data_IF_544862682822
#
_entry.id   IF_544862682822
#
_cell.length_a   1.000
_cell.length_b   1.000
_cell.length_c   1.000
_cell.angle_alpha   90.00
_cell.angle_beta   90.00
_cell.angle_gamma   90.00
#
_symmetry.space_group_name_H-M   'P 1'
#
loop_
_entity.id
_entity.type
_entity.pdbx_description
1 polymer ?
#
# COMPACT_ATOMS: atom_id res chain seq x y z
N UNK A 1 14.03 12.84 14.32
CA UNK A 1 12.97 13.10 14.53
C UNK A 1 12.45 12.64 13.03
N UNK A 2 12.28 12.87 11.70
CA UNK A 2 11.64 12.19 10.81
C UNK A 2 12.33 10.77 10.52
N UNK A 3 13.76 10.03 10.96
CA UNK A 3 13.75 8.45 11.00
C UNK A 3 13.04 8.42 12.31
N UNK A 4 12.45 8.79 12.84
CA UNK A 4 11.32 7.76 14.05
C UNK A 4 10.33 7.95 13.30
N UNK A 5 9.55 9.20 12.69
CA UNK A 5 8.42 8.94 12.29
C UNK A 5 8.39 7.76 11.27
N UNK A 6 9.16 7.58 10.26
CA UNK A 6 9.46 6.92 8.99
C UNK A 6 9.06 5.51 9.67
N UNK A 7 10.07 5.04 11.06
CA UNK A 7 10.34 3.77 11.64
C UNK A 7 9.10 3.25 11.85
N UNK A 8 8.14 4.46 12.74
CA UNK A 8 6.43 4.18 13.06
C UNK A 8 5.95 3.74 12.19
N UNK A 9 5.90 4.75 10.99
CA UNK A 9 5.04 4.65 10.18
C UNK A 9 5.18 3.43 8.84
N UNK A 10 6.64 2.82 9.21
CA UNK A 10 7.19 1.82 8.41
C UNK A 10 6.61 0.43 9.00
N UNK A 11 6.58 0.08 10.50
CA UNK A 11 5.69 -0.54 11.38
C UNK A 11 4.51 -0.74 11.33
N UNK A 12 3.84 0.45 10.83
CA UNK A 12 2.41 0.49 10.68
C UNK A 12 1.37 -0.31 9.78
N UNK A 13 2.48 0.17 8.44
CA UNK A 13 1.87 -0.33 7.13
C UNK A 13 2.47 -2.22 7.34
N UNK A 14 3.75 -2.70 7.61
CA UNK A 14 3.96 -4.18 7.80
C UNK A 14 2.99 -4.53 8.72
N UNK A 15 1.99 -3.63 9.63
CA UNK A 15 1.27 -4.48 10.34
C UNK A 15 -0.36 -4.48 9.44
N UNK A 16 -0.66 -3.18 8.83
CA UNK A 16 -1.63 -3.16 7.67
C UNK A 16 -1.64 -3.94 7.41
N UNK A 17 -1.01 -4.11 6.35
CA UNK A 17 -0.81 -4.87 5.55
C UNK A 17 -0.87 -6.48 5.27
N UNK A 18 -0.19 -7.16 6.45
CA UNK A 18 -0.05 -8.65 6.68
C UNK A 18 -0.96 -9.01 7.80
N UNK A 19 -1.12 -8.41 8.97
CA UNK A 19 -1.95 -8.70 9.92
C UNK A 19 -3.45 -8.25 9.85
N UNK A 20 -4.24 -9.31 10.48
CA UNK A 20 -3.81 -10.33 11.21
C UNK A 20 -3.27 -11.67 10.94
N UNK A 21 -2.15 -12.03 11.67
CA UNK A 21 -2.09 -13.86 11.50
C UNK A 21 -3.39 -14.49 11.73
N UNK A 22 -4.21 -15.65 11.44
CA UNK A 22 -4.70 -16.73 12.57
C UNK A 22 -4.06 -17.00 12.38
N UNK A 23 -4.19 -17.67 13.74
CA UNK A 23 -3.65 -18.44 14.62
C UNK A 23 -4.48 -19.69 14.66
N UNK A 24 -4.89 -20.74 14.73
CA UNK A 24 -5.47 -21.81 13.93
C UNK A 24 -4.94 -23.18 14.65
N UNK A 25 -5.41 -23.73 15.03
CA UNK A 25 -4.92 -25.38 15.98
C UNK A 25 -6.20 -26.53 15.73
N UNK A 26 -5.62 -27.41 15.42
CA UNK A 26 -6.56 -28.45 14.97
C UNK A 26 -7.15 -28.86 14.07
N UNK A 27 -8.60 -29.16 14.17
CA UNK A 27 -9.67 -29.49 12.86
C UNK A 27 -10.00 -27.86 12.59
N UNK A 28 -9.66 -26.90 12.60
CA UNK A 28 -9.84 -25.38 12.18
C UNK A 28 -9.03 -25.39 10.79
N UNK A 29 -7.77 -25.87 10.62
CA UNK A 29 -6.74 -26.09 9.74
C UNK A 29 -7.50 -25.71 8.38
N UNK A 30 -7.33 -24.89 7.13
CA UNK A 30 -7.93 -25.02 6.08
C UNK A 30 -6.92 -23.93 5.45
N UNK A 31 -6.84 -24.26 4.44
CA UNK A 31 -5.74 -24.18 3.04
C UNK A 31 -6.87 -23.85 2.48
N UNK A 32 -7.16 -21.88 1.65
CA UNK A 32 -8.11 -21.81 1.16
C UNK A 32 -7.01 -21.12 -0.33
N UNK A 33 -7.73 -21.47 -1.63
CA UNK A 33 -6.76 -20.72 -2.98
C UNK A 33 -7.19 -19.40 -2.79
N UNK A 34 -6.09 -18.41 -3.18
CA UNK A 34 -6.43 -17.18 -3.16
C UNK A 34 -6.93 -17.23 -4.12
N UNK A 35 -7.54 -15.87 -3.98
CA UNK A 35 -8.59 -15.61 -5.10
C UNK A 35 -8.16 -14.44 -5.93
N UNK A 36 -8.02 -14.42 -7.16
CA UNK A 36 -7.27 -12.98 -8.28
C UNK A 36 -8.39 -12.24 -9.06
N UNK A 37 -8.25 -11.21 -8.77
CA UNK A 37 -9.03 -10.22 -9.34
C UNK A 37 -8.25 -9.56 -10.11
N UNK A 38 -8.44 -9.47 -11.49
CA UNK A 38 -8.19 -8.84 -12.59
C UNK A 38 -8.53 -7.78 -13.15
N UNK A 39 -9.64 -7.79 -13.12
CA UNK A 39 -10.71 -6.69 -13.49
C UNK A 39 -10.85 -5.91 -12.64
N UNK A 40 -10.35 -4.52 -12.71
CA UNK A 40 -10.28 -3.64 -11.66
C UNK A 40 -12.11 -3.44 -11.42
N UNK A 41 -12.43 -3.03 -9.94
CA UNK A 41 -13.92 -3.21 -9.78
C UNK A 41 -14.27 -4.08 -9.57
N UNK A 42 -14.22 -5.05 -9.79
CA UNK A 42 -14.41 -6.64 -9.70
C UNK A 42 -14.93 -6.69 -7.90
N UNK A 43 -13.72 -6.79 -7.46
CA UNK A 43 -13.86 -6.95 -5.93
C UNK A 43 -14.48 -5.69 -5.09
N UNK A 44 -14.06 -4.44 -5.83
CA UNK A 44 -14.99 -3.06 -5.30
C UNK A 44 -16.38 -3.74 -5.45
N UNK A 45 -17.08 -3.83 -6.39
CA UNK A 45 -18.50 -3.53 -6.59
C UNK A 45 -19.33 -5.02 -5.70
N UNK A 46 -18.36 -6.21 -5.59
CA UNK A 46 -18.38 -7.01 -5.15
C UNK A 46 -18.60 -6.89 -3.40
N UNK A 47 -17.55 -6.03 -2.83
CA UNK A 47 -17.44 -5.47 -1.36
C UNK A 47 -18.81 -4.63 -1.18
N UNK A 48 -19.31 -3.86 -2.19
CA UNK A 48 -20.07 -2.85 -2.06
C UNK A 48 -21.26 -3.55 -1.82
N UNK A 49 -21.52 -4.72 -2.59
CA UNK A 49 -23.21 -5.50 -2.84
C UNK A 49 -23.35 -5.98 -1.42
N UNK A 50 -22.21 -6.53 -0.52
CA UNK A 50 -22.06 -7.65 0.72
C UNK A 50 -22.23 -6.69 1.93
N UNK A 51 -21.09 -5.79 1.86
CA UNK A 51 -20.85 -4.92 3.06
C UNK A 51 -21.43 -3.59 2.87
N UNK A 52 -21.87 -2.65 2.01
CA UNK A 52 -21.75 -1.34 1.86
C UNK A 52 -21.02 -0.85 1.37
N UNK A 53 -20.87 0.78 1.08
CA UNK A 53 -20.17 2.09 0.99
C UNK A 53 -18.94 2.31 2.10
N UNK A 54 -19.20 1.89 3.06
CA UNK A 54 -18.38 2.55 3.88
C UNK A 54 -17.19 0.86 3.86
N UNK A 55 -17.32 0.19 4.01
CA UNK A 55 -16.06 -1.22 3.55
C UNK A 55 -15.32 -0.76 2.08
N UNK A 56 -15.84 -0.17 1.51
CA UNK A 56 -15.58 0.50 -0.15
C UNK A 56 -14.48 1.07 0.19
N UNK A 57 -14.80 2.74 1.16
CA UNK A 57 -14.32 3.89 1.26
C UNK A 57 -12.82 3.37 1.85
N UNK A 58 -13.07 2.86 3.41
CA UNK A 58 -11.85 2.21 4.07
C UNK A 58 -10.96 1.39 2.73
N UNK A 59 -11.48 0.27 2.45
CA UNK A 59 -10.32 -0.07 1.22
C UNK A 59 -9.38 0.74 0.17
N UNK A 60 -10.28 1.37 -0.20
CA UNK A 60 -9.97 2.17 -1.74
C UNK A 60 -8.67 3.07 -0.96
N UNK A 61 -9.68 3.93 0.31
CA UNK A 61 -9.09 4.98 0.69
C UNK A 61 -7.48 4.38 1.54
N UNK A 62 -7.50 3.37 2.60
CA UNK A 62 -6.23 2.54 2.90
C UNK A 62 -5.03 2.79 1.85
N UNK A 63 -5.73 1.33 0.94
CA UNK A 63 -4.60 1.52 -0.49
C UNK A 63 -4.33 3.16 -0.68
N UNK A 64 -5.09 4.00 -1.05
CA UNK A 64 -4.80 5.33 -1.29
C UNK A 64 -3.29 6.02 -0.69
N UNK A 65 -3.44 6.07 0.65
CA UNK A 65 -2.77 6.20 1.94
C UNK A 65 -1.40 5.49 1.87
N UNK A 66 -1.45 4.63 1.77
CA UNK A 66 -0.32 3.31 1.97
C UNK A 66 0.31 3.58 1.84
N UNK A 67 0.82 3.97 0.03
CA UNK A 67 2.54 4.49 -0.35
C UNK A 67 2.62 5.82 -0.10
N UNK A 68 1.95 6.80 0.01
CA UNK A 68 2.29 8.24 0.09
C UNK A 68 3.47 8.33 1.20
N UNK A 69 3.07 8.42 2.14
CA UNK A 69 4.41 8.59 3.12
C UNK A 69 5.60 7.89 2.85
N UNK A 70 5.92 6.23 2.18
CA UNK A 70 6.83 6.08 1.97
C UNK A 70 7.68 6.60 0.71
N UNK A 71 6.89 6.80 -0.34
CA UNK A 71 7.61 7.13 -1.04
C UNK A 71 7.78 8.77 -0.83
N UNK A 72 7.09 9.51 -0.12
CA UNK A 72 7.27 10.83 0.42
C UNK A 72 8.94 10.54 1.70
N UNK A 73 8.93 9.95 2.10
CA UNK A 73 10.37 9.41 2.84
C UNK A 73 11.54 8.98 1.89
N UNK A 74 11.19 7.98 0.65
CA UNK A 74 12.12 7.40 -0.24
C UNK A 74 12.54 9.11 -0.76
N UNK A 75 11.86 9.84 -1.85
CA UNK A 75 12.31 10.87 -1.77
C UNK A 75 13.03 12.04 -1.49
N UNK A 76 12.63 12.67 -0.16
CA UNK A 76 13.23 12.94 0.60
C UNK A 76 14.75 12.04 1.55
N UNK A 77 14.88 10.93 1.40
CA UNK A 77 16.30 10.49 2.00
C UNK A 77 17.10 10.28 1.18
N UNK A 78 16.77 10.03 -0.18
CA UNK A 78 17.27 9.39 -1.64
C UNK A 78 17.16 10.69 -2.99
N UNK A 79 17.33 11.66 -1.91
CA UNK A 79 17.02 13.32 -3.40
C UNK A 79 17.59 13.42 -4.02
N UNK A 80 19.04 12.67 -3.66
CA UNK A 80 20.26 12.55 -5.17
C UNK A 80 20.15 11.92 -6.07
N UNK A 81 18.92 10.85 -6.13
CA UNK A 81 18.19 10.15 -7.47
C UNK A 81 17.44 11.06 -8.14
N UNK A 82 17.20 12.62 -8.09
CA UNK A 82 16.12 13.14 -9.00
C UNK A 82 15.12 12.47 -9.61
N UNK A 83 14.14 12.10 -8.44
CA UNK A 83 13.44 11.40 -8.88
C UNK A 83 11.73 12.71 -9.84
N UNK A 84 11.36 11.91 -10.89
CA UNK A 84 10.73 12.18 -11.00
C UNK A 84 9.09 11.56 -11.47
N UNK A 85 8.04 11.83 -12.32
CA UNK A 85 6.38 11.33 -12.26
C UNK A 85 6.72 9.81 -12.63
N UNK A 86 7.44 9.63 -13.62
CA UNK A 86 7.96 8.49 -14.57
C UNK A 86 8.23 7.47 -13.23
N UNK A 87 9.64 7.57 -13.06
CA UNK A 87 10.17 6.99 -12.23
C UNK A 87 9.38 6.47 -10.54
N UNK A 88 8.73 7.47 -10.43
CA UNK A 88 7.96 7.04 -8.97
C UNK A 88 6.75 6.45 -9.55
N UNK A 89 6.16 6.72 -10.62
CA UNK A 89 5.21 5.31 -10.54
C UNK A 89 5.48 4.24 -10.77
N UNK A 90 6.62 3.86 -11.50
CA UNK A 90 7.40 2.68 -12.08
C UNK A 90 7.90 2.09 -10.37
N UNK A 91 8.26 2.87 -9.64
CA UNK A 91 8.97 2.20 -8.27
C UNK A 91 7.41 2.02 -7.57
N UNK A 92 6.65 2.53 -7.02
CA UNK A 92 4.98 2.60 -6.53
C UNK A 92 4.77 0.96 -7.11
N UNK A 93 4.49 1.09 -7.99
CA UNK A 93 3.84 -0.12 -8.91
C UNK A 93 4.74 -1.05 -8.90
N UNK A 94 5.64 -1.25 -8.67
CA UNK A 94 7.03 -2.65 -7.96
C UNK A 94 6.24 -2.76 -6.89
N UNK A 95 6.54 -2.11 -6.06
CA UNK A 95 6.48 -2.43 -4.43
C UNK A 95 4.49 -2.54 -4.20
N UNK A 96 4.04 -2.29 -5.04
CA UNK A 96 2.54 -2.39 -5.00
C UNK A 96 2.60 -3.81 -5.48
N UNK A 97 2.35 -4.43 -6.48
CA UNK A 97 2.78 -5.71 -7.17
C UNK A 97 3.84 -6.68 -6.22
N UNK A 98 4.98 -6.30 -5.24
CA UNK A 98 5.62 -7.05 -4.64
C UNK A 98 4.96 -7.50 -2.61
N UNK A 99 4.02 -6.32 -2.55
CA UNK A 99 3.25 -6.02 -1.39
C UNK A 99 1.60 -7.59 -2.10
N UNK A 100 0.83 -7.23 -3.14
CA UNK A 100 0.15 -8.37 -3.61
C UNK A 100 0.46 -9.27 -4.22
N UNK A 101 1.76 -9.77 -4.25
CA UNK A 101 2.63 -10.97 -4.50
C UNK A 101 2.95 -12.35 -3.53
N UNK A 102 3.67 -11.24 -1.99
CA UNK A 102 3.70 -11.69 -1.00
C UNK A 102 2.57 -11.88 -0.11
N UNK A 103 1.72 -11.50 -0.28
CA UNK A 103 -0.02 -11.47 0.66
C UNK A 103 -0.27 -12.70 -0.49
N UNK A 104 -0.13 -12.90 -1.65
CA UNK A 104 -1.18 -14.00 -1.91
C UNK A 104 -0.39 -15.42 -1.60
N UNK A 105 0.78 -15.45 -1.94
CA UNK A 105 2.10 -16.23 -0.98
C UNK A 105 1.95 -16.60 0.36
N UNK A 106 1.52 -15.79 0.70
CA UNK A 106 1.48 -16.21 2.62
C UNK A 106 -0.03 -16.78 2.57
N UNK A 107 -1.20 -16.84 1.70
CA UNK A 107 -2.48 -16.85 1.67
C UNK A 107 -2.34 -18.49 1.45
N UNK A 108 -1.29 -18.90 0.72
CA UNK A 108 -0.83 -20.44 -0.03
C UNK A 108 -0.22 -20.95 1.26
N UNK A 109 0.71 -19.98 1.84
CA UNK A 109 1.57 -20.88 2.63
C UNK A 109 0.67 -21.11 4.51
N UNK A 110 -0.11 -20.28 4.55
CA UNK A 110 -0.42 -19.29 6.16
C UNK A 110 -1.83 -20.21 5.58
N UNK A 111 -2.34 -21.56 6.80
CA UNK A 111 -3.48 -21.95 7.25
C UNK A 111 -4.27 -20.83 7.38
N UNK A 112 -5.74 -20.66 6.75
CA UNK A 112 -6.99 -19.49 6.89
C UNK A 112 -6.13 -18.44 7.05
N UNK A 113 -5.42 -18.07 6.47
CA UNK A 113 -4.48 -16.44 6.18
C UNK A 113 -5.55 -16.49 4.05
N UNK A 114 -6.55 -15.12 4.16
CA UNK A 114 -7.03 -15.31 2.94
C UNK A 114 -6.97 -13.51 2.54
N UNK A 115 -6.07 -13.34 2.14
CA UNK A 115 -5.79 -12.49 1.32
C UNK A 115 -6.10 -12.58 -0.34
N UNK A 116 -6.28 -11.41 -0.96
CA UNK A 116 -6.56 -11.87 -2.71
C UNK A 116 -5.70 -11.14 -3.17
N UNK A 117 -4.99 -11.24 -4.71
CA UNK A 117 -4.75 -10.29 -5.74
C UNK A 117 -6.03 -9.32 -6.54
N UNK A 118 -5.81 -8.26 -5.74
CA UNK A 118 -6.64 -7.25 -6.31
C UNK A 118 -5.62 -5.83 -7.46
N UNK A 119 -6.35 -6.44 -8.71
CA UNK A 119 -5.62 -5.09 -9.58
C UNK A 119 -5.85 -3.60 -8.97
N UNK A 120 -7.03 -3.63 -8.47
CA UNK A 120 -7.44 -2.26 -8.14
C UNK A 120 -6.80 -1.52 -7.20
N UNK A 121 -5.99 -2.74 -6.08
CA UNK A 121 -5.04 -1.90 -5.28
C UNK A 121 -3.73 -1.51 -5.71
N UNK A 122 -3.52 -2.04 -6.77
CA UNK A 122 -2.43 -1.89 -7.68
C UNK A 122 -2.36 -0.56 -8.33
N UNK A 123 -3.46 -0.47 -8.77
CA UNK A 123 -4.11 1.37 -9.36
C UNK A 123 -3.97 1.91 -8.12
N UNK A 124 -4.26 2.26 -6.69
CA UNK A 124 -4.36 2.74 -5.63
C UNK A 124 -3.42 3.13 -5.19
N UNK A 125 -2.86 2.45 -5.10
CA UNK A 125 -1.46 1.86 -4.56
C UNK A 125 -0.26 2.94 -5.98
N UNK A 126 -0.43 2.73 -6.25
CA UNK A 126 0.59 3.46 -7.53
C UNK A 126 -0.17 4.53 -7.55
N UNK A 127 -1.22 4.94 -7.56
CA UNK A 127 -1.49 6.74 -7.35
C UNK A 127 -1.08 7.27 -5.69
N UNK A 128 -1.25 6.57 -4.78
CA UNK A 128 -1.15 7.00 -3.82
C UNK A 128 0.73 7.38 -3.33
N UNK A 129 1.41 6.53 -4.25
CA UNK A 129 2.99 7.08 -4.66
C UNK A 129 2.70 8.10 -5.08
N UNK A 130 2.69 8.42 -6.36
CA UNK A 130 2.29 9.83 -6.64
C UNK A 130 2.26 10.93 -5.81
N UNK A 131 0.59 11.13 -4.71
CA UNK A 131 0.22 11.61 -3.49
C UNK A 131 1.56 12.02 -3.32
N UNK A 132 2.57 11.04 -2.58
CA UNK A 132 3.49 10.75 -1.59
C UNK A 132 4.76 11.86 -2.46
N UNK A 133 5.18 11.80 -3.86
CA UNK A 133 5.35 12.34 -4.43
C UNK A 133 5.49 14.38 -4.68
N UNK A 134 4.29 14.35 -4.89
CA UNK A 134 3.66 15.74 -4.75
C UNK A 134 3.47 16.62 -3.36
N UNK A 135 3.68 15.76 -2.45
CA UNK A 135 3.76 16.27 -0.97
C UNK A 135 5.43 16.66 -0.71
N UNK A 136 6.14 15.46 -1.03
CA UNK A 136 7.56 15.94 -1.19
C UNK A 136 7.96 16.56 -1.66
N UNK A 137 7.50 17.48 -3.03
CA UNK A 137 8.02 18.45 -3.98
C UNK A 137 7.20 19.42 -3.06
N UNK A 138 5.93 19.57 -2.75
CA UNK A 138 5.72 20.57 -2.01
C UNK A 138 6.51 21.28 -0.93
N UNK A 139 6.60 20.38 0.39
CA UNK A 139 7.66 20.32 1.37
C UNK A 139 8.86 20.75 0.95
N UNK A 140 9.67 20.56 -0.15
CA UNK A 140 11.02 20.95 -0.52
C UNK A 140 10.82 22.02 -0.70
N UNK A 141 10.02 22.55 -1.78
CA UNK A 141 9.65 23.97 -1.97
C UNK A 141 9.35 25.09 -0.54
N UNK A 142 8.46 24.39 0.35
CA UNK A 142 8.39 25.49 1.42
C UNK A 142 10.00 25.46 2.04
N UNK A 143 10.74 24.70 2.46
CA UNK A 143 11.88 24.78 3.01
C UNK A 143 12.79 25.59 2.20
N UNK A 144 13.35 25.59 1.06
CA UNK A 144 14.13 26.18 -0.03
C UNK A 144 13.66 27.47 0.22
N UNK A 145 12.59 27.79 0.09
CA UNK A 145 11.95 29.47 0.30
C UNK A 145 12.09 29.81 1.06
N UNK A 146 11.95 29.11 2.87
CA UNK A 146 12.77 29.28 3.78
C UNK A 146 13.87 30.08 4.42
N UNK A 147 14.64 29.40 3.53
CA UNK A 147 16.12 29.05 3.33
C UNK A 147 16.75 30.37 2.98
N UNK A 148 15.72 31.24 2.00
CA UNK A 148 16.08 32.29 1.01
C UNK A 148 15.68 33.99 1.54
N UNK A 149 14.90 33.52 2.09
CA UNK A 149 14.12 34.55 2.82
C UNK A 149 15.42 34.77 4.59
#
# INVERSE_FOLDING_TARGET
FMKMIFSIYFFLVISIVYFPFPIVWGKYIKYKNPTIHIIPWESTIGMYKKYGLDLVIENIGGNLLLLAPMIFFLCYYLKKLNFNMKKILIISLCISLFIECSQVTLSIIIPNYARTFDTMDLLCNSISGLIGYMLYKFYNRIIVNSIET
#
